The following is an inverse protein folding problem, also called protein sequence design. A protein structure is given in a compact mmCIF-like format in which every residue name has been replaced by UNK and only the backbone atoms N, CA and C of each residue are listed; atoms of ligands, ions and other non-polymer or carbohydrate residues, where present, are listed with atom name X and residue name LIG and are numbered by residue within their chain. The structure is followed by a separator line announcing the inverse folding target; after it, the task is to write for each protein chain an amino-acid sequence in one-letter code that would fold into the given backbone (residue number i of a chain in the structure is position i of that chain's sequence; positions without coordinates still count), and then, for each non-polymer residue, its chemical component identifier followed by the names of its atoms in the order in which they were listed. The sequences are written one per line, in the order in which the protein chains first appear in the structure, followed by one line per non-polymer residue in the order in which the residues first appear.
data_IF_245697095194
#
_entry.id   IF_245697095194
#
_cell.length_a   1.000
_cell.length_b   1.000
_cell.length_c   1.000
_cell.angle_alpha   90.00
_cell.angle_beta   90.00
_cell.angle_gamma   90.00
#
_symmetry.space_group_name_H-M   'P 1'
#
loop_
_entity.id
_entity.type
_entity.pdbx_description
1 polymer ?
#
# COMPACT_ATOMS: atom_id res chain seq x y z
N UNK A 1 18.30 17.00 -1.31
CA UNK A 1 17.50 15.78 -1.53
C UNK A 1 16.18 15.93 -2.43
N UNK A 2 16.29 15.19 -3.13
CA UNK A 2 15.10 15.64 -4.27
C UNK A 2 13.73 15.24 -3.40
N UNK A 3 12.91 16.32 -3.40
CA UNK A 3 11.51 16.47 -2.40
C UNK A 3 10.24 15.93 -3.25
N UNK A 4 11.12 15.12 -4.24
CA UNK A 4 9.71 14.41 -5.35
C UNK A 4 9.03 13.43 -4.22
N UNK A 5 7.86 13.55 -4.35
CA UNK A 5 6.85 12.36 -3.85
C UNK A 5 7.04 10.65 -3.95
N UNK A 6 7.65 10.17 -3.98
CA UNK A 6 7.79 8.26 -4.00
C UNK A 6 6.60 7.77 -3.32
N UNK A 7 5.77 7.32 -4.27
CA UNK A 7 4.93 6.37 -3.84
C UNK A 7 4.87 4.68 -4.37
N UNK A 8 4.61 3.79 -3.21
CA UNK A 8 4.97 2.62 -3.78
C UNK A 8 3.60 1.99 -3.58
N UNK A 9 3.00 0.77 -4.50
CA UNK A 9 2.30 -0.08 -4.96
C UNK A 9 2.88 -1.33 -4.87
N UNK A 10 2.21 -2.43 -4.34
CA UNK A 10 2.44 -3.60 -4.16
C UNK A 10 1.79 -4.72 -5.17
N UNK A 11 2.07 -5.44 -5.99
CA UNK A 11 1.34 -6.11 -6.92
C UNK A 11 1.61 -7.51 -7.45
N UNK A 12 0.94 -8.56 -6.84
CA UNK A 12 1.05 -10.03 -7.24
C UNK A 12 0.88 -9.87 -9.22
N UNK A 13 1.60 -11.04 -9.88
CA UNK A 13 0.72 -11.05 -10.93
C UNK A 13 -0.79 -10.81 -11.34
N UNK A 14 -1.30 -11.29 -10.66
CA UNK A 14 -3.06 -11.51 -10.47
C UNK A 14 -3.27 -9.82 -10.58
N UNK A 15 -2.79 -9.02 -10.16
CA UNK A 15 -3.13 -7.62 -10.12
C UNK A 15 -2.61 -6.79 -10.70
N UNK A 16 -1.45 -6.99 -11.75
CA UNK A 16 -0.81 -6.13 -13.05
C UNK A 16 -1.77 -5.49 -14.08
N UNK A 17 -2.66 -6.49 -14.60
CA UNK A 17 -3.79 -5.57 -15.64
C UNK A 17 -4.55 -4.81 -15.25
N UNK A 18 -5.02 -4.32 -13.71
CA UNK A 18 -5.62 -3.70 -12.84
C UNK A 18 -4.66 -2.50 -12.20
N UNK A 19 -3.62 -2.98 -12.01
CA UNK A 19 -2.58 -1.87 -11.27
C UNK A 19 -2.26 -0.71 -12.45
N UNK A 20 -2.21 -0.41 -13.27
CA UNK A 20 -2.69 1.14 -13.94
C UNK A 20 -4.09 1.69 -13.32
N UNK A 21 -5.10 1.20 -13.21
CA UNK A 21 -6.17 2.25 -12.45
C UNK A 21 -5.27 2.86 -11.15
N UNK A 22 -4.56 2.49 -10.27
CA UNK A 22 -3.93 2.63 -9.11
C UNK A 22 -3.38 3.96 -9.62
N UNK A 23 -2.13 3.84 -9.91
CA UNK A 23 -1.08 4.86 -10.35
C UNK A 23 -1.33 5.64 -11.42
N UNK A 24 -2.69 5.61 -12.15
CA UNK A 24 -2.86 6.42 -13.56
C UNK A 24 -3.78 7.57 -12.60
N UNK A 25 -4.89 7.04 -11.84
CA UNK A 25 -5.15 8.32 -10.56
C UNK A 25 -4.16 8.79 -10.12
N UNK A 26 -2.87 8.27 -9.34
CA UNK A 26 -2.20 9.14 -8.60
C UNK A 26 -1.76 10.06 -9.42
N UNK A 27 -1.45 9.70 -10.75
CA UNK A 27 -0.57 10.39 -11.74
C UNK A 27 -1.35 11.74 -11.96
N UNK A 28 -2.56 11.53 -12.32
CA UNK A 28 -3.47 12.61 -13.05
C UNK A 28 -3.43 13.62 -11.93
N UNK A 29 -3.38 13.73 -10.42
CA UNK A 29 -3.45 14.27 -9.13
C UNK A 29 -2.34 15.04 -8.99
N UNK A 30 -1.30 14.15 -9.25
CA UNK A 30 0.02 14.23 -8.72
C UNK A 30 1.23 13.76 -9.61
N UNK A 31 1.26 14.59 -10.45
CA UNK A 31 2.16 14.21 -11.99
C UNK A 31 3.46 14.19 -11.75
N UNK A 32 3.83 15.16 -10.60
CA UNK A 32 5.48 14.62 -10.27
C UNK A 32 5.87 13.61 -9.10
N UNK A 33 5.06 12.94 -8.63
CA UNK A 33 5.07 11.56 -8.47
C UNK A 33 5.73 10.66 -8.99
N UNK A 34 6.98 9.87 -8.15
CA UNK A 34 7.59 8.55 -8.61
C UNK A 34 6.94 7.55 -8.10
N UNK A 35 6.61 6.79 -9.37
CA UNK A 35 5.79 5.72 -8.70
C UNK A 35 6.71 4.32 -9.03
N UNK A 36 7.01 3.48 -7.42
CA UNK A 36 7.64 2.14 -7.00
C UNK A 36 6.53 1.16 -7.22
N UNK A 37 6.56 0.16 -8.31
CA UNK A 37 5.53 -0.57 -8.11
C UNK A 37 6.39 -2.30 -7.35
N UNK A 38 6.45 -2.32 -6.55
CA UNK A 38 7.18 -3.89 -5.84
C UNK A 38 6.14 -4.88 -6.90
N UNK A 39 7.11 -5.62 -7.72
CA UNK A 39 6.73 -6.77 -8.40
C UNK A 39 7.25 -8.46 -8.43
N UNK A 40 6.48 -9.25 -9.16
CA UNK A 40 7.03 -10.88 -9.07
C UNK A 40 8.25 -11.12 -10.00
N UNK A 41 7.84 -10.12 -10.91
CA UNK A 41 8.99 -10.35 -12.21
C UNK A 41 10.21 -9.07 -12.25
N UNK A 42 10.97 -9.23 -13.41
CA UNK A 42 11.52 -8.28 -13.73
C UNK A 42 10.86 -6.32 -14.27
N UNK A 43 10.18 -7.04 -14.80
CA UNK A 43 9.44 -6.08 -15.61
C UNK A 43 7.82 -6.16 -16.13
N UNK A 44 6.75 -5.37 -15.52
CA UNK A 44 5.48 -5.02 -15.96
C UNK A 44 5.46 -5.87 -17.98
N UNK A 45 4.63 -6.73 -17.98
CA UNK A 45 4.58 -7.28 -19.28
C UNK A 45 3.61 -6.32 -20.62
N UNK A 46 3.62 -5.16 -20.11
CA UNK A 46 2.80 -3.98 -20.74
C UNK A 46 4.25 -2.57 -20.20
N UNK A 47 3.85 -1.24 -21.30
CA UNK A 47 4.50 -0.13 -21.22
C UNK A 47 3.95 0.52 -20.11
N UNK A 48 5.08 1.05 -19.24
CA UNK A 48 4.06 2.25 -18.02
C UNK A 48 4.95 3.81 -18.41
N UNK A 49 4.61 4.74 -17.50
CA UNK A 49 4.70 5.97 -17.59
C UNK A 49 6.13 5.76 -17.36
N UNK A 50 6.81 7.17 -18.06
CA UNK A 50 8.01 7.47 -17.49
C UNK A 50 8.81 7.16 -16.23
N UNK A 51 7.45 7.83 -15.39
CA UNK A 51 7.98 8.07 -13.43
C UNK A 51 7.35 6.99 -12.62
N UNK A 52 7.00 5.60 -13.83
CA UNK A 52 6.42 4.99 -12.69
C UNK A 52 7.89 3.55 -13.09
N UNK A 53 7.95 2.78 -11.78
CA UNK A 53 9.10 1.96 -12.19
C UNK A 53 8.93 1.24 -11.64
N UNK A 54 9.63 -0.78 -11.44
CA UNK A 54 9.57 -1.63 -10.89
C UNK A 54 10.70 -2.17 -10.50
N UNK A 55 10.43 -2.97 -9.35
CA UNK A 55 11.40 -3.79 -8.43
C UNK A 55 11.07 -5.27 -7.99
N UNK A 56 11.76 -5.53 -8.86
CA UNK A 56 11.28 -7.03 -8.33
C UNK A 56 11.61 -7.76 -6.92
N UNK A 57 10.56 -8.24 -6.40
CA UNK A 57 10.94 -8.52 -5.05
C UNK A 57 10.56 -10.09 -5.19
N UNK A 58 10.95 -11.32 -5.75
CA UNK A 58 10.32 -12.45 -5.94
C UNK A 58 12.14 -12.89 -5.09
N UNK A 59 12.88 -12.70 -5.38
CA UNK A 59 14.33 -12.84 -4.82
C UNK A 59 14.79 -12.49 -3.40
N UNK A 60 13.56 -12.65 -2.46
CA UNK A 60 13.44 -11.49 -1.19
C UNK A 60 13.90 -12.63 -0.66
N UNK A 61 14.73 -12.53 0.62
CA UNK A 61 14.96 -13.66 1.41
C UNK A 61 14.69 -13.64 3.21
N UNK A 62 14.14 -12.39 3.43
CA UNK A 62 13.53 -12.11 4.53
C UNK A 62 12.54 -12.92 5.26
N UNK A 63 11.68 -13.41 4.53
CA UNK A 63 10.89 -14.73 4.32
C UNK A 63 10.47 -15.92 3.44
N UNK A 64 11.08 -16.50 4.40
CA UNK A 64 11.05 -18.05 4.02
C UNK A 64 10.19 -18.76 3.78
N UNK A 65 10.08 -20.41 3.97
CA UNK A 65 8.84 -20.76 3.52
C UNK A 65 8.60 -20.95 4.60
N UNK A 66 9.43 -20.80 6.36
CA UNK A 66 8.98 -21.23 7.28
C UNK A 66 8.55 -19.92 8.36
N UNK A 67 7.98 -18.92 7.21
CA UNK A 67 7.17 -17.77 7.89
C UNK A 67 6.07 -18.09 7.68
N UNK A 68 5.37 -18.24 9.26
CA UNK A 68 4.15 -18.45 9.26
C UNK A 68 3.24 -17.74 8.66
N UNK A 69 3.72 -16.18 7.93
CA UNK A 69 2.38 -15.77 7.08
C UNK A 69 2.67 -15.95 5.97
N UNK A 70 3.62 -16.46 5.02
CA UNK A 70 4.07 -16.74 4.01
C UNK A 70 2.72 -17.40 3.09
N UNK A 71 2.01 -17.87 3.81
CA UNK A 71 1.01 -18.57 3.06
C UNK A 71 -0.14 -18.14 3.64
N UNK A 72 -0.98 -17.19 3.59
CA UNK A 72 -2.39 -16.76 3.88
C UNK A 72 -3.03 -16.13 2.27
N UNK A 73 -4.09 -15.52 3.07
CA UNK A 73 -5.33 -14.65 1.83
C UNK A 73 -4.56 -13.77 1.47
N UNK A 74 -3.80 -13.01 1.72
CA UNK A 74 -2.73 -12.61 0.83
C UNK A 74 -1.51 -12.91 0.48
N UNK A 75 -1.07 -11.92 -0.50
CA UNK A 75 0.35 -12.02 -0.97
C UNK A 75 1.26 -11.93 -0.13
N UNK A 76 2.86 -12.81 -0.71
CA UNK A 76 3.94 -12.69 0.44
C UNK A 76 4.10 -11.03 0.30
N UNK A 77 4.02 -10.28 -0.89
CA UNK A 77 4.24 -8.46 -1.15
C UNK A 77 3.24 -7.85 -0.30
N UNK A 78 2.36 -7.91 0.37
CA UNK A 78 2.10 -7.22 1.75
C UNK A 78 3.13 -7.42 3.13
N UNK A 79 3.74 -8.52 3.35
CA UNK A 79 5.21 -8.70 4.12
C UNK A 79 6.82 -7.65 3.71
N UNK A 80 6.26 -7.36 2.34
CA UNK A 80 7.29 -6.16 1.56
C UNK A 80 7.39 -5.02 2.59
N UNK A 81 6.01 -4.96 3.05
CA UNK A 81 5.42 -3.46 3.32
C UNK A 81 7.02 -2.88 4.93
N UNK A 82 7.00 -4.11 5.34
CA UNK A 82 7.45 -3.34 6.67
C UNK A 82 9.36 -3.78 5.76
N UNK A 83 9.32 -4.18 4.81
CA UNK A 83 11.14 -4.20 4.52
C UNK A 83 11.11 -3.11 3.84
N UNK A 84 10.51 -1.66 3.61
CA UNK A 84 10.97 -0.66 3.12
C UNK A 84 12.43 0.43 3.56
N UNK A 85 12.91 0.25 4.49
CA UNK A 85 13.68 0.52 5.30
C UNK A 85 15.12 0.33 4.18
N UNK A 86 14.90 -1.33 3.78
CA UNK A 86 16.14 -2.46 3.06
C UNK A 86 16.21 -2.05 1.54
N UNK A 87 14.35 -1.70 0.69
CA UNK A 87 14.53 -1.64 0.05
C UNK A 87 14.58 -0.13 -0.63
N UNK A 88 14.41 0.62 -0.11
CA UNK A 88 14.52 2.46 0.00
C UNK A 88 15.66 3.15 0.51
N UNK A 89 17.07 2.85 0.93
CA UNK A 89 18.01 2.72 1.46
C UNK A 89 17.94 4.51 1.32
N UNK A 90 18.11 4.63 -0.07
CA UNK A 90 18.58 6.25 -0.13
C UNK A 90 17.51 7.46 -0.03
N UNK A 91 16.08 6.81 0.49
CA UNK A 91 15.10 7.65 0.67
C UNK A 91 14.46 7.98 2.30
N UNK A 92 14.17 9.22 2.85
CA UNK A 92 13.92 9.41 4.05
C UNK A 92 12.17 8.82 4.50
N UNK A 93 11.38 8.86 3.36
CA UNK A 93 10.29 8.30 3.50
C UNK A 93 9.27 7.91 2.01
N UNK A 94 8.66 7.20 2.48
CA UNK A 94 7.56 6.73 1.02
C UNK A 94 6.26 6.73 1.50
N UNK A 95 5.46 7.22 0.21
CA UNK A 95 3.51 7.01 0.52
C UNK A 95 3.40 5.42 0.12
N UNK A 96 3.23 4.84 0.78
CA UNK A 96 2.05 3.89 0.36
C UNK A 96 0.85 3.51 0.03
N UNK A 97 0.15 2.91 -0.97
CA UNK A 97 -1.01 2.66 -1.01
C UNK A 97 -1.05 1.69 -1.70
N UNK A 98 -2.46 0.52 -1.21
CA UNK A 98 -2.98 -0.24 -1.69
C UNK A 98 -3.20 -0.16 -3.42
N UNK A 99 -3.31 -1.43 -4.10
CA UNK A 99 -3.40 -1.27 -5.58
C UNK A 99 -5.00 -1.21 -5.58
N UNK A 100 -6.11 -1.50 -4.46
CA UNK A 100 -7.54 -0.94 -4.49
C UNK A 100 -7.73 0.35 -3.99
N UNK A 101 -6.44 0.95 -4.55
CA UNK A 101 -7.26 2.61 -4.22
C UNK A 101 -7.48 3.61 -5.26
N UNK A 102 -8.22 4.30 -5.43
CA UNK A 102 -7.90 5.72 -6.61
C UNK A 102 -7.85 6.61 -5.97
N UNK A 103 -6.84 7.67 -5.67
CA UNK A 103 -6.56 9.19 -5.64
C UNK A 103 -7.51 10.20 -6.53
N UNK A 104 -7.90 10.68 -5.75
CA UNK A 104 -8.83 11.85 -6.38
C UNK A 104 -8.42 13.46 -6.09
N UNK A 105 -7.37 13.37 -5.34
CA UNK A 105 -6.96 14.56 -4.99
C UNK A 105 -5.05 14.71 -4.77
N UNK A 106 -4.76 15.44 -4.51
CA UNK A 106 -3.09 16.31 -4.48
C UNK A 106 -3.07 15.33 -2.84
N UNK A 107 -1.92 14.87 -2.92
CA UNK A 107 -1.43 13.76 -1.30
C UNK A 107 -0.73 14.84 -0.88
N UNK A 108 0.26 16.06 -1.62
CA UNK A 108 1.38 16.41 -0.48
C UNK A 108 0.90 17.35 0.91
N UNK A 109 -0.19 17.01 0.67
CA UNK A 109 -0.33 17.51 2.37
C UNK A 109 -0.11 16.84 3.42
N UNK A 110 -0.35 15.05 2.72
CA UNK A 110 0.39 14.26 3.55
C UNK A 110 1.66 13.88 3.33
N UNK A 111 1.99 13.75 2.29
CA UNK A 111 3.36 13.99 1.98
C UNK A 111 4.65 15.00 2.93
N UNK A 112 3.98 15.60 3.17
CA UNK A 112 5.04 17.00 3.77
C UNK A 112 4.22 16.69 5.70
N UNK A 113 3.78 16.25 5.78
CA UNK A 113 3.34 15.96 6.89
C UNK A 113 4.97 16.24 8.25
N UNK A 114 4.65 16.46 9.41
CA UNK A 114 5.61 16.17 10.11
C UNK A 114 5.63 14.85 11.05
N UNK A 115 6.87 14.22 10.32
CA UNK A 115 6.83 12.54 11.20
C UNK A 115 7.82 12.97 12.10
N UNK A 116 8.72 13.64 12.82
CA UNK A 116 9.23 13.65 14.22
C UNK A 116 8.74 12.52 15.08
N UNK A 117 9.69 11.64 15.30
CA UNK A 117 9.83 10.41 16.28
C UNK A 117 8.41 9.40 15.76
N UNK A 118 7.74 10.08 15.00
CA UNK A 118 6.93 8.69 14.49
C UNK A 118 7.72 7.94 13.53
N UNK A 119 6.90 6.56 13.01
CA UNK A 119 7.58 5.84 12.25
C UNK A 119 6.32 5.80 11.49
N UNK A 120 5.14 5.47 11.41
CA UNK A 120 4.37 5.89 9.87
C UNK A 120 3.03 6.89 10.84
N UNK A 121 2.10 6.84 9.53
CA UNK A 121 1.00 7.74 9.25
C UNK A 121 0.00 7.26 8.90
N UNK A 122 -1.37 6.90 9.45
CA UNK A 122 -2.03 6.13 8.84
C UNK A 122 -3.52 6.34 8.99
N UNK A 123 -4.78 6.13 8.49
CA UNK A 123 -6.13 6.75 9.19
C UNK A 123 -6.55 5.29 10.21
N UNK A 124 -7.42 6.15 11.23
CA UNK A 124 -7.89 4.50 12.17
C UNK A 124 -8.84 3.53 11.23
N UNK A 125 -8.40 2.03 11.65
CA UNK A 125 -9.32 1.36 11.03
C UNK A 125 -10.56 1.38 11.48
N UNK A 126 -11.98 1.23 10.58
CA UNK A 126 -12.72 1.62 10.87
C UNK A 126 -13.47 0.04 10.37
N UNK A 127 -13.45 -0.31 9.56
CA UNK A 127 -14.27 -1.89 9.08
C UNK A 127 -13.61 -2.96 9.88
N UNK A 128 -12.74 -2.86 10.40
CA UNK A 128 -12.17 -4.25 11.22
C UNK A 128 -12.81 -4.07 12.88
N UNK A 129 -13.23 -5.49 13.63
CA UNK A 129 -13.63 -5.34 14.75
C UNK A 129 -12.27 -5.74 15.45
N UNK A 130 -11.26 -6.38 14.53
CA UNK A 130 -10.17 -6.91 15.32
C UNK A 130 -9.01 -5.87 15.25
N UNK A 131 -9.23 -5.48 16.41
CA UNK A 131 -8.05 -4.22 17.30
C UNK A 131 -6.80 -4.97 18.51
N UNK A 132 -6.28 -5.96 18.11
CA UNK A 132 -5.38 -6.84 18.87
C UNK A 132 -4.54 -5.56 19.67
N UNK A 133 -4.08 -4.79 19.23
CA UNK A 133 -3.16 -3.96 19.69
C UNK A 133 -3.96 -2.28 20.31
N UNK A 134 -5.53 -2.32 20.61
CA UNK A 134 -5.61 -0.88 21.55
C UNK A 134 -6.66 -0.57 20.19
N UNK A 135 -6.93 0.57 20.58
CA UNK A 135 -8.36 1.25 20.38
C UNK A 135 -7.44 2.32 19.32
N UNK A 136 -6.24 2.59 19.13
CA UNK A 136 -5.58 3.07 18.02
C UNK A 136 -4.64 2.64 16.91
N UNK A 137 -5.58 1.19 16.42
CA UNK A 137 -5.62 0.06 15.50
C UNK A 137 -5.40 1.44 14.14
N UNK A 138 -4.47 1.18 13.30
CA UNK A 138 -4.71 2.02 12.03
C UNK A 138 -4.79 0.96 11.04
N UNK A 139 -5.54 1.47 9.59
CA UNK A 139 -5.49 0.90 8.62
C UNK A 139 -4.24 1.86 7.60
N UNK A 140 -3.74 0.15 7.43
CA UNK A 140 -2.10 0.97 6.45
C UNK A 140 -2.25 1.04 4.71
N UNK A 141 -3.92 0.75 4.18
CA UNK A 141 -3.98 0.88 2.96
C UNK A 141 -3.50 2.11 2.09
N UNK A 142 -3.32 3.32 2.78
CA UNK A 142 -2.85 4.62 2.65
C UNK A 142 -1.97 4.68 3.83
N UNK A 143 -0.51 4.49 4.10
CA UNK A 143 0.57 4.76 4.83
C UNK A 143 1.43 5.37 4.44
N UNK A 144 1.87 6.64 5.01
CA UNK A 144 3.26 7.66 4.87
C UNK A 144 4.32 6.74 6.32
N UNK A 145 5.18 6.18 5.56
CA UNK A 145 6.14 5.98 6.38
C UNK A 145 7.60 6.84 6.31
N UNK A 146 7.71 6.81 7.56
CA UNK A 146 9.04 7.65 7.83
C UNK A 146 10.18 6.73 8.32
N UNK A 147 10.64 6.40 6.71
CA UNK A 147 11.83 5.61 7.06
C UNK A 147 13.88 5.62 7.57
N UNK A 148 13.34 6.77 7.48
CA UNK A 148 14.63 8.04 8.16
C UNK A 148 14.64 7.43 9.93
N UNK A 149 13.63 7.38 10.54
CA UNK A 149 13.34 7.07 11.83
C UNK A 149 13.39 5.57 12.20
N UNK A 150 12.70 4.90 10.97
CA UNK A 150 12.30 3.02 11.56
C UNK A 150 14.22 2.95 11.24
N UNK A 151 14.71 3.69 10.55
CA UNK A 151 16.43 2.75 10.20
C UNK A 151 17.16 3.42 11.81
N UNK A 152 16.82 4.63 11.79
CA UNK A 152 17.53 5.05 13.36
C UNK A 152 16.99 4.04 14.28
N UNK A 153 16.09 3.54 14.44
CA UNK A 153 15.26 3.07 15.95
C UNK A 153 15.79 1.45 15.30
N UNK A 154 16.32 0.79 14.17
CA UNK A 154 16.38 -0.40 13.36
C UNK A 154 15.40 -1.45 13.57
N UNK A 155 13.95 -0.89 13.58
CA UNK A 155 13.11 -1.58 13.86
C UNK A 155 12.46 -2.26 12.80
N UNK A 156 12.84 -2.21 11.62
CA UNK A 156 12.55 -3.22 10.68
C UNK A 156 13.08 -4.98 10.88
N UNK A 157 13.87 -4.97 11.68
CA UNK A 157 14.33 -6.04 11.95
C UNK A 157 13.11 -7.15 12.90
N UNK A 158 13.10 -6.09 13.71
CA UNK A 158 11.80 -5.83 14.78
C UNK A 158 10.60 -6.78 14.16
N UNK A 159 10.19 -6.17 13.25
CA UNK A 159 9.00 -5.99 12.18
C UNK A 159 9.28 -7.33 11.79
N UNK A 160 10.23 -7.68 10.74
CA UNK A 160 10.80 -9.01 9.72
C UNK A 160 10.60 -10.46 10.98
N UNK A 161 11.14 -10.54 12.10
CA UNK A 161 11.45 -11.04 13.07
C UNK A 161 9.70 -11.69 13.39
N UNK A 162 9.44 -10.16 14.24
CA UNK A 162 7.01 -10.51 14.41
C UNK A 162 7.06 -11.31 13.37
N UNK A 163 6.58 -10.77 11.97
CA UNK A 163 5.98 -11.65 10.88
C UNK A 163 6.52 -13.17 10.78
N UNK A 164 7.93 -13.46 10.69
CA UNK A 164 8.26 -14.93 10.70
C UNK A 164 7.66 -15.67 11.80
N UNK A 165 7.80 -15.10 13.37
CA UNK A 165 7.15 -15.76 14.12
C UNK A 165 5.87 -15.95 15.17
N UNK A 166 5.02 -14.86 14.86
CA UNK A 166 3.27 -14.35 15.19
C UNK A 166 2.41 -14.71 14.09
N UNK A 167 1.73 -15.42 14.12
CA UNK A 167 0.49 -15.75 13.02
C UNK A 167 -0.77 -14.31 13.17
N UNK A 168 -0.97 -13.85 12.16
CA UNK A 168 -1.60 -12.50 12.24
C UNK A 168 -2.80 -12.14 11.15
N UNK A 169 -3.62 -12.24 11.58
CA UNK A 169 -4.99 -12.31 10.09
C UNK A 169 -4.62 -10.85 9.51
N UNK A 170 -3.73 -9.71 9.53
CA UNK A 170 -3.90 -8.62 8.50
C UNK A 170 -2.64 -8.51 8.10
N UNK A 171 -1.45 -9.26 8.53
CA UNK A 171 -0.17 -9.12 8.20
C UNK A 171 0.40 -8.16 8.57
N UNK A 172 0.98 -6.92 7.52
CA UNK A 172 1.49 -6.07 7.59
C UNK A 172 1.06 -4.81 8.39
N UNK A 173 -0.28 -4.99 8.55
CA UNK A 173 -1.23 -3.80 9.23
C UNK A 173 -0.81 -4.28 10.72
N UNK A 174 -1.08 -5.74 10.97
CA UNK A 174 -0.97 -6.24 12.72
C UNK A 174 0.27 -5.87 12.82
N UNK A 175 1.28 -6.04 12.05
CA UNK A 175 3.17 -5.74 12.75
C UNK A 175 2.69 -4.28 12.95
N UNK A 176 2.85 -3.42 12.18
CA UNK A 176 2.60 -1.61 12.35
C UNK A 176 2.23 -1.54 13.81
N UNK A 177 0.89 -1.85 13.90
CA UNK A 177 -0.24 -1.59 14.73
C UNK A 177 0.78 -2.56 16.60
N UNK A 178 1.24 -3.43 16.32
CA UNK A 178 2.10 -3.95 17.25
C UNK A 178 3.25 -3.43 17.21
N UNK A 179 3.92 -2.90 16.56
CA UNK A 179 5.27 -2.09 17.05
C UNK A 179 4.98 -0.97 17.23
N UNK A 180 3.78 -0.40 16.96
CA UNK A 180 3.47 1.01 18.01
C UNK A 180 2.99 1.12 19.06
N UNK A 181 2.00 -0.17 19.48
CA UNK A 181 1.74 -0.58 20.72
C UNK A 181 2.92 -0.73 21.88
N UNK A 182 4.25 -1.62 21.42
CA UNK A 182 4.96 -1.96 21.48
C UNK A 182 5.94 -0.63 21.96
N UNK A 183 5.89 0.04 21.59
CA UNK A 183 6.83 1.51 21.61
C UNK A 183 5.91 2.88 22.35
N UNK A 184 4.81 2.29 23.38
CA UNK A 184 4.05 2.84 23.73
C UNK A 184 3.06 3.76 23.35
N UNK A 185 2.60 3.52 21.94
CA UNK A 185 1.57 3.90 21.29
C UNK A 185 1.83 5.18 21.04
N UNK A 186 2.72 5.64 20.50
CA UNK A 186 3.01 7.14 20.45
C UNK A 186 3.88 7.35 18.96
N UNK A 187 3.89 6.03 18.19
CA UNK A 187 4.67 5.84 17.10
C UNK A 187 4.00 6.11 15.93
N UNK A 188 2.95 6.00 16.16
CA UNK A 188 1.61 6.29 14.57
C UNK A 188 1.02 7.59 14.43
N UNK A 189 0.94 7.95 13.95
CA UNK A 189 0.00 9.55 13.62
C UNK A 189 -0.99 9.62 12.95
N UNK A 190 -1.97 10.00 13.08
CA UNK A 190 -3.57 9.73 12.77
C UNK A 190 -4.04 10.75 11.55
N UNK A 191 -3.74 10.44 10.24
CA UNK A 191 -4.14 10.75 8.83
C UNK A 191 -6.19 11.54 9.04
N UNK A 192 -6.19 11.95 8.42
CA UNK A 192 -8.02 12.37 8.63
C UNK A 192 -8.43 10.94 7.11
N UNK A 193 -9.53 10.66 7.45
CA UNK A 193 -10.27 9.62 7.07
C UNK A 193 -10.37 9.93 5.48
N UNK A 194 -10.55 11.04 5.16
CA UNK A 194 -10.77 11.58 3.46
C UNK A 194 -9.38 10.65 3.03
N UNK A 195 -8.27 10.74 3.59
CA UNK A 195 -6.59 9.97 2.54
C UNK A 195 -6.68 8.13 2.75
N UNK A 196 -8.03 8.14 3.39
CA UNK A 196 -8.16 6.39 3.40
C UNK A 196 -9.61 6.14 3.33
N UNK A 197 -10.46 6.84 2.69
CA UNK A 197 -12.48 6.56 3.07
C UNK A 197 -12.43 5.31 1.70
N UNK A 198 -12.84 4.30 2.89
CA UNK A 198 -13.09 2.89 2.90
C UNK A 198 -14.99 3.22 2.28
N UNK A 199 -15.65 2.64 1.47
CA UNK A 199 -16.42 2.47 0.80
C UNK A 199 -17.87 2.34 2.08
N UNK A 200 -17.46 1.61 3.01
CA UNK A 200 -18.16 1.21 3.96
C UNK A 200 -18.67 2.22 4.72
N UNK A 201 -18.01 3.13 4.94
CA UNK A 201 -18.08 4.72 5.97
C UNK A 201 -18.98 5.50 5.44
N UNK A 202 -18.85 5.93 4.15
CA UNK A 202 -19.45 7.00 3.99
C UNK A 202 -19.07 8.33 4.37
N UNK A 203 -17.99 8.43 5.24
CA UNK A 203 -17.77 9.24 6.00
C UNK A 203 -17.36 10.83 5.74
N UNK A 204 -17.34 10.92 4.25
CA UNK A 204 -16.66 12.03 3.77
C UNK A 204 -17.03 12.03 2.27
N UNK A 205 -17.38 13.59 2.04
CA UNK A 205 -17.99 13.69 0.78
C UNK A 205 -17.11 14.17 -0.23
N UNK A 206 -15.79 14.25 -0.35
CA UNK A 206 -14.60 14.64 -0.90
C UNK A 206 -13.54 13.88 -0.86
N UNK A 207 -13.47 12.68 -0.61
CA UNK A 207 -12.30 11.49 -0.52
C UNK A 207 -11.30 12.05 -1.14
N UNK A 208 -10.14 12.16 -0.77
CA UNK A 208 -9.06 12.34 -1.42
C UNK A 208 -8.01 10.83 -2.31
N UNK A 209 -8.27 9.68 -1.13
CA UNK A 209 -7.86 8.67 -1.89
C UNK A 209 -9.31 7.85 -0.99
N UNK A 210 -9.86 6.97 -2.00
CA UNK A 210 -10.61 6.17 -1.78
C UNK A 210 -10.49 4.77 -1.99
N UNK A 211 -10.29 3.74 -1.04
CA UNK A 211 -10.07 2.16 -0.71
C UNK A 211 -11.17 1.29 -0.90
N UNK A 212 -10.82 0.17 -1.92
CA UNK A 212 -11.54 -0.65 -1.81
C UNK A 212 -11.87 -1.90 -0.92
N UNK A 213 -11.52 -1.41 0.26
CA UNK A 213 -10.55 -2.41 1.32
C UNK A 213 -11.75 -3.21 1.77
N UNK A 214 -11.55 -4.84 1.76
CA UNK A 214 -12.19 -5.79 2.22
C UNK A 214 -13.31 -6.53 1.14
N UNK A 215 -13.10 -5.48 0.00
CA UNK A 215 -14.03 -6.01 -1.12
C UNK A 215 -13.40 -7.14 -2.22
N UNK A 216 -13.87 -8.16 -2.14
CA UNK A 216 -13.48 -9.51 -2.82
C UNK A 216 -13.21 -9.31 -3.84
N UNK A 217 -12.37 -9.48 -5.11
CA UNK A 217 -12.81 -9.22 -6.46
C UNK A 217 -13.38 -7.86 -6.99
N UNK A 218 -12.70 -6.67 -6.16
CA UNK A 218 -13.08 -5.50 -6.64
C UNK A 218 -12.76 -4.86 -7.98
N UNK A 219 -11.69 -5.78 -8.52
CA UNK A 219 -11.27 -5.88 -10.02
C UNK A 219 -12.28 -6.20 -11.28
N UNK A 220 -13.01 -7.38 -10.66
CA UNK A 220 -13.82 -7.90 -11.57
C UNK A 220 -14.97 -7.80 -11.56
N UNK A 221 -15.78 -7.49 -10.07
CA UNK A 221 -17.23 -7.33 -9.88
C UNK A 221 -17.06 -5.36 -9.30
N UNK A 222 -17.34 -4.42 -10.24
CA UNK A 222 -17.72 -3.19 -10.37
C UNK A 222 -18.88 -2.80 -9.79
N UNK A 223 -19.50 -3.31 -8.78
CA UNK A 223 -20.41 -3.13 -8.05
C UNK A 223 -21.13 -1.46 -7.92
N UNK A 224 -21.98 -1.21 -8.96
CA UNK A 224 -22.06 0.28 -9.53
C UNK A 224 -22.35 1.03 -7.90
N UNK A 225 -22.66 0.72 -6.87
CA UNK A 225 -23.64 0.51 -5.53
C UNK A 225 -22.34 1.11 -5.01
N UNK A 226 -21.26 0.33 -4.93
CA UNK A 226 -20.05 1.06 -4.37
C UNK A 226 -19.15 1.28 -4.60
N UNK A 227 -19.19 1.91 -5.58
CA UNK A 227 -17.95 2.45 -6.70
C UNK A 227 -18.21 3.74 -6.48
N UNK A 228 -19.30 4.45 -6.99
CA UNK A 228 -19.97 6.15 -7.06
C UNK A 228 -18.77 6.44 -8.32
N UNK A 229 -18.46 5.56 -9.37
CA UNK A 229 -18.01 6.28 -10.67
C UNK A 229 -16.50 6.72 -10.37
N UNK A 230 -15.86 6.13 -9.19
CA UNK A 230 -14.39 6.41 -8.90
C UNK A 230 -13.54 5.76 -9.88
N UNK A 231 -13.25 4.36 -9.82
CA UNK A 231 -13.11 3.29 -10.70
C UNK A 231 -13.17 3.65 -12.70
N UNK A 232 -14.40 4.01 -12.52
CA UNK A 232 -15.23 3.51 -14.01
C UNK A 232 -14.31 4.73 -14.79
N UNK A 233 -13.44 5.85 -14.43
CA UNK A 233 -12.80 6.58 -15.38
C UNK A 233 -11.60 6.41 -15.33
N UNK A 234 -10.79 4.88 -14.80
CA UNK A 234 -9.57 4.62 -15.21
C UNK A 234 -9.38 3.16 -15.64
N UNK A 235 -10.63 2.73 -16.07
CA UNK A 235 -11.08 1.32 -16.63
C UNK A 235 -10.23 1.24 -17.96
N UNK A 236 -10.24 2.40 -18.81
CA UNK A 236 -9.54 2.35 -19.96
C UNK A 236 -8.07 1.70 -19.64
N UNK A 237 -7.61 2.19 -18.76
CA UNK A 237 -5.97 2.48 -18.61
C UNK A 237 -5.90 0.84 -18.39
N UNK A 238 -6.62 0.00 -18.70
CA UNK A 238 -5.99 -1.64 -18.35
C UNK A 238 -6.86 -2.74 -19.82
N UNK A 239 -7.40 -1.79 -19.97
CA UNK A 239 -7.52 -2.79 -21.69
C UNK A 239 -6.28 -3.43 -22.31
N UNK A 240 -5.09 -2.68 -22.19
CA UNK A 240 -3.77 -2.82 -23.10
C UNK A 240 -3.44 -4.03 -22.03
N UNK A 241 -2.89 -3.13 -20.68
CA UNK A 241 -2.37 -4.37 -19.91
C UNK A 241 -3.33 -5.81 -19.86
N UNK A 242 -4.58 -5.91 -19.51
CA UNK A 242 -5.28 -6.92 -19.58
C UNK A 242 -5.26 -7.80 -20.80
N UNK A 243 -4.87 -7.40 -22.34
CA UNK A 243 -4.15 -8.22 -23.32
C UNK A 243 -2.99 -8.21 -23.27
N UNK A 244 -1.86 -7.82 -22.55
CA UNK A 244 -0.24 -8.25 -22.80
C UNK A 244 -0.67 -9.31 -21.74
N UNK A 245 -1.18 -9.01 -20.37
CA UNK A 245 -1.35 -10.08 -19.62
C UNK A 245 -1.62 -11.47 -20.00
N UNK A 246 -2.44 -11.65 -20.70
CA UNK A 246 -3.19 -12.70 -21.11
C UNK A 246 -2.29 -13.69 -21.99
N UNK A 247 -1.54 -12.45 -22.78
CA UNK A 247 -0.42 -12.40 -24.12
C UNK A 247 1.04 -13.30 -23.42
N UNK A 248 1.30 -12.82 -22.44
CA UNK A 248 2.38 -13.47 -21.70
C UNK A 248 1.74 -14.39 -20.43
N UNK A 249 0.84 -15.32 -20.53
CA UNK A 249 0.20 -16.36 -20.21
C UNK A 249 -0.28 -16.08 -18.13
N UNK A 250 -0.46 -14.77 -18.10
CA UNK A 250 -0.76 -14.22 -16.42
C UNK A 250 -2.26 -14.27 -16.54
N UNK A 251 -2.25 -14.77 -15.79
CA UNK A 251 -4.32 -15.46 -15.06
C UNK A 251 -4.66 -14.49 -13.92
N UNK A 252 -5.75 -14.10 -14.29
CA UNK A 252 -5.95 -12.53 -13.25
C UNK A 252 -7.82 -13.05 -13.21
#
# INVERSE_FOLDING_TARGET
MDNRMIVVYAASRKLYPVLPMAYMSLLKHNPEAAVVCLIEDDELPYEVPWNVGTVNVSGQEWFGEDCVNIKTSFTYLSLMRVCYTKLFPGYDRVLQLDVDTIVNDNLMPIWKIDMDGKYFAAVPEHLSHWKPYGKDYRNVGVCLFNLKQMRADGVDDELIRFLNTNKVPYIDQDALNWLNAEKGGDKALTLGVRYNECFVTGETLRPAVVHAAGCRNWFSNLDEQYRGGYWKPYEQYCEEPKRKCREAGIRF
#
